data_IF_925423131733
#
_entry.id   IF_925423131733
#
_cell.length_a   1.000
_cell.length_b   1.000
_cell.length_c   1.000
_cell.angle_alpha   90.00
_cell.angle_beta   90.00
_cell.angle_gamma   90.00
#
_symmetry.space_group_name_H-M   'P 1'
#
loop_
_entity.id
_entity.type
_entity.pdbx_description
1 polymer ?
#
# COMPACT_ATOMS: atom_id res chain seq x y z
N UNK A 1 -48.35 3.50 -14.97
CA UNK A 1 -47.13 4.51 -14.96
C UNK A 1 -46.26 3.70 -13.93
N UNK A 2 -45.24 3.42 -14.18
CA UNK A 2 -43.79 3.34 -13.20
C UNK A 2 -43.10 4.31 -13.22
N UNK A 3 -42.91 4.51 -12.12
CA UNK A 3 -42.11 5.74 -11.71
C UNK A 3 -40.23 5.37 -12.50
N UNK A 4 -40.30 6.43 -13.32
CA UNK A 4 -38.69 6.55 -13.33
C UNK A 4 -37.60 6.50 -12.62
N UNK A 5 -37.19 5.38 -11.65
CA UNK A 5 -36.03 6.14 -10.67
C UNK A 5 -35.04 7.54 -11.18
N UNK A 6 -34.76 8.25 -11.09
CA UNK A 6 -33.33 9.02 -11.62
C UNK A 6 -32.20 8.22 -11.70
N UNK A 7 -31.69 8.27 -13.16
CA UNK A 7 -30.75 7.64 -13.30
C UNK A 7 -29.63 8.88 -12.53
N UNK A 8 -28.04 8.05 -12.07
CA UNK A 8 -27.42 8.68 -11.77
C UNK A 8 -26.51 9.21 -13.33
N UNK A 9 -26.35 10.42 -13.20
CA UNK A 9 -25.58 11.35 -14.43
C UNK A 9 -24.88 10.68 -15.67
N UNK A 10 -24.07 9.77 -14.54
CA UNK A 10 -23.29 9.09 -15.45
C UNK A 10 -23.59 7.63 -15.93
N UNK A 11 -24.83 7.23 -15.83
CA UNK A 11 -25.36 6.07 -16.62
C UNK A 11 -24.67 5.65 -17.37
N UNK A 12 -24.26 6.27 -18.52
CA UNK A 12 -23.78 6.05 -19.83
C UNK A 12 -22.49 6.06 -20.25
N UNK A 13 -21.42 6.17 -19.23
CA UNK A 13 -20.18 6.61 -19.51
C UNK A 13 -19.64 5.82 -18.56
N UNK A 14 -19.82 4.51 -17.71
CA UNK A 14 -18.92 3.15 -17.74
C UNK A 14 -20.15 2.26 -17.64
N UNK A 15 -19.68 0.93 -17.63
CA UNK A 15 -19.82 -0.29 -17.07
C UNK A 15 -21.60 -0.44 -16.38
N UNK A 16 -22.21 -0.87 -16.65
CA UNK A 16 -23.22 -0.99 -15.53
C UNK A 16 -22.82 -1.76 -14.48
N UNK A 17 -22.68 -1.13 -12.63
CA UNK A 17 -22.12 -2.14 -11.64
C UNK A 17 -20.63 -1.41 -11.64
N UNK A 18 -20.05 -0.45 -12.27
CA UNK A 18 -18.94 0.12 -12.12
C UNK A 18 -19.00 0.89 -10.60
N UNK A 19 -18.34 0.99 -9.78
CA UNK A 19 -18.10 2.22 -8.59
C UNK A 19 -17.13 2.94 -8.82
N UNK A 20 -17.56 4.24 -9.46
CA UNK A 20 -16.50 5.31 -9.69
C UNK A 20 -16.28 5.79 -8.22
N UNK A 21 -15.27 5.99 -7.51
CA UNK A 21 -14.84 6.97 -6.43
C UNK A 21 -14.15 8.11 -7.00
N UNK A 22 -14.28 9.24 -6.26
CA UNK A 22 -13.80 10.71 -6.69
C UNK A 22 -12.48 10.46 -5.38
N UNK A 23 -11.49 11.60 -5.82
CA UNK A 23 -10.75 11.99 -4.74
C UNK A 23 -11.79 12.58 -3.69
N UNK A 24 -12.43 13.29 -4.09
CA UNK A 24 -13.75 13.28 -2.74
C UNK A 24 -13.54 13.24 -2.04
N UNK A 25 -14.04 11.77 -2.08
CA UNK A 25 -14.48 10.53 -1.18
C UNK A 25 -13.48 9.60 -0.13
N UNK A 26 -12.52 10.78 -0.22
CA UNK A 26 -10.99 9.93 0.31
C UNK A 26 -10.32 8.80 0.22
N UNK A 27 -10.21 8.71 -1.31
CA UNK A 27 -9.77 7.92 -1.59
C UNK A 27 -8.10 7.45 -1.55
N UNK A 28 -7.71 8.50 -1.10
CA UNK A 28 -6.06 8.42 -0.52
C UNK A 28 -6.05 8.39 0.59
N UNK A 29 -6.84 8.11 1.34
CA UNK A 29 -7.25 8.23 3.10
C UNK A 29 -7.05 6.33 3.01
N UNK A 30 -8.22 6.00 2.13
CA UNK A 30 -8.04 4.67 1.91
C UNK A 30 -7.09 3.74 2.00
N UNK A 31 -6.75 4.00 1.11
CA UNK A 31 -5.61 3.24 0.29
C UNK A 31 -4.25 2.99 1.18
N UNK A 32 -3.91 4.58 2.01
CA UNK A 32 -3.21 4.37 3.01
C UNK A 32 -3.87 3.44 4.55
N UNK A 33 -4.64 3.61 4.59
CA UNK A 33 -5.13 2.65 5.79
C UNK A 33 -4.90 0.92 5.29
N UNK A 34 -5.25 0.67 4.11
CA UNK A 34 -5.17 -0.49 3.32
C UNK A 34 -3.55 -0.58 3.49
N UNK A 35 -2.76 0.10 3.57
CA UNK A 35 -1.45 0.11 3.88
C UNK A 35 -0.69 -0.54 4.90
N UNK A 36 -1.36 0.67 5.76
CA UNK A 36 -1.20 0.40 7.29
C UNK A 36 -1.47 -0.78 7.96
N UNK A 37 -2.15 -1.69 7.16
CA UNK A 37 -2.55 -2.81 7.80
C UNK A 37 -1.70 -3.88 7.52
N UNK A 38 -1.18 -3.72 6.64
CA UNK A 38 -0.12 -4.72 5.91
C UNK A 38 1.14 -4.23 6.54
N UNK A 39 1.80 -2.56 6.69
CA UNK A 39 2.88 -2.31 7.84
C UNK A 39 2.72 -3.12 8.88
N UNK A 40 1.71 -3.63 9.87
CA UNK A 40 1.54 -3.51 10.86
C UNK A 40 1.72 -5.00 11.33
N UNK A 41 1.42 -5.76 10.05
CA UNK A 41 1.86 -6.76 9.73
C UNK A 41 3.24 -7.43 9.73
N UNK A 42 3.87 -6.71 8.70
CA UNK A 42 5.27 -6.76 8.61
C UNK A 42 6.40 -6.52 9.55
N UNK A 43 5.78 -5.47 10.59
CA UNK A 43 6.85 -4.58 11.35
C UNK A 43 7.19 -5.49 12.64
N UNK A 44 6.41 -6.34 13.39
CA UNK A 44 6.95 -7.80 14.15
C UNK A 44 7.36 -8.60 13.84
N UNK A 45 7.75 -8.97 11.95
CA UNK A 45 8.92 -9.50 11.62
C UNK A 45 10.16 -8.80 11.22
N UNK A 46 10.78 -7.39 11.44
CA UNK A 46 11.98 -6.67 11.74
C UNK A 46 12.94 -7.06 12.52
N UNK A 47 14.27 -6.86 11.88
CA UNK A 47 15.19 -7.19 12.87
C UNK A 47 15.44 -8.73 13.59
N UNK A 48 16.44 -8.93 14.41
CA UNK A 48 17.13 -9.88 14.57
C UNK A 48 15.95 -10.93 15.44
N UNK A 49 15.24 -10.09 16.37
CA UNK A 49 14.68 -10.76 17.17
C UNK A 49 12.97 -10.96 16.26
N UNK A 50 12.83 -10.80 15.30
CA UNK A 50 11.52 -10.25 14.17
C UNK A 50 11.10 -11.79 14.66
N UNK A 51 9.23 -11.83 14.48
CA UNK A 51 8.80 -12.90 14.73
C UNK A 51 8.12 -13.36 13.41
N UNK A 52 8.52 -15.22 13.38
CA UNK A 52 8.15 -15.87 12.16
C UNK A 52 6.25 -15.49 12.43
N UNK A 53 5.66 -15.42 10.77
CA UNK A 53 4.26 -15.25 10.59
C UNK A 53 4.31 -16.69 10.18
N UNK A 54 2.79 -17.20 10.87
CA UNK A 54 2.43 -18.53 10.07
C UNK A 54 1.51 -18.23 9.38
N UNK A 55 1.16 -18.26 7.88
CA UNK A 55 0.41 -18.23 6.96
C UNK A 55 -0.32 -19.24 6.58
N UNK A 56 -1.54 -19.70 6.48
CA UNK A 56 -2.39 -20.75 6.32
C UNK A 56 -3.02 -20.07 4.64
N UNK A 57 -2.47 -20.72 3.31
CA UNK A 57 -2.96 -20.10 2.38
C UNK A 57 -4.38 -21.28 1.93
N UNK A 58 -5.13 -20.78 0.67
CA UNK A 58 -6.85 -21.32 0.36
C UNK A 58 -6.04 -22.79 0.10
N UNK A 59 -5.14 -23.29 -0.15
CA UNK A 59 -5.03 -24.43 -0.59
C UNK A 59 -4.66 -25.29 0.49
N UNK A 60 -4.58 -24.87 1.82
CA UNK A 60 -4.22 -25.20 3.41
C UNK A 60 -2.84 -25.63 3.31
N UNK A 61 -2.08 -25.55 2.55
CA UNK A 61 -0.38 -25.43 2.80
C UNK A 61 0.27 -24.24 3.72
N UNK A 62 0.47 -24.72 4.58
CA UNK A 62 1.07 -24.06 5.92
C UNK A 62 2.96 -23.46 5.50
N UNK A 63 2.95 -22.29 5.41
CA UNK A 63 3.90 -21.50 5.14
C UNK A 63 4.85 -21.17 6.35
N UNK A 64 5.94 -20.70 6.68
CA UNK A 64 6.08 -20.20 8.04
C UNK A 64 7.27 -19.45 7.67
N UNK A 65 7.65 -18.27 7.80
CA UNK A 65 8.46 -17.04 7.05
C UNK A 65 8.01 -15.71 7.84
N UNK A 66 9.71 -15.05 8.08
CA UNK A 66 9.16 -13.53 8.50
C UNK A 66 9.89 -12.88 7.08
N UNK A 67 9.47 -13.25 6.24
CA UNK A 67 10.50 -12.12 4.87
C UNK A 67 9.07 -11.65 4.24
N UNK A 68 8.99 -10.35 4.27
CA UNK A 68 7.98 -9.77 3.77
C UNK A 68 7.46 -10.03 1.85
N UNK A 69 8.72 -10.33 1.28
CA UNK A 69 8.40 -10.80 0.37
C UNK A 69 7.85 -12.07 -0.04
N UNK A 70 7.74 -12.71 0.52
CA UNK A 70 7.56 -14.47 0.81
C UNK A 70 6.09 -14.38 1.76
N UNK A 71 5.94 -13.04 2.15
CA UNK A 71 4.52 -13.43 3.07
C UNK A 71 3.23 -12.65 2.44
N UNK A 72 4.04 -11.66 1.57
CA UNK A 72 3.18 -10.95 0.63
C UNK A 72 2.43 -11.24 -0.06
N UNK A 73 3.40 -12.64 -0.80
CA UNK A 73 2.76 -13.77 -2.00
C UNK A 73 1.92 -14.15 -1.89
N UNK A 74 1.72 -15.01 -0.47
CA UNK A 74 0.78 -15.97 -0.22
C UNK A 74 -0.33 -15.56 0.46
N UNK A 75 -0.27 -13.75 0.33
CA UNK A 75 -1.50 -13.19 0.92
C UNK A 75 -2.47 -12.54 -0.73
N UNK A 76 -3.84 -13.05 -0.48
CA UNK A 76 -4.91 -12.90 -1.95
C UNK A 76 -4.76 -11.25 -1.84
N UNK A 77 -3.86 -10.18 -2.32
CA UNK A 77 -4.25 -8.72 -2.16
C UNK A 77 -4.95 -8.57 -3.25
N UNK A 78 -6.39 -8.03 -2.47
CA UNK A 78 -7.28 -7.45 -3.47
C UNK A 78 -6.96 -6.08 -4.31
N UNK A 79 -6.69 -4.78 -3.03
CA UNK A 79 -6.21 -3.56 -3.05
C UNK A 79 -5.05 -3.11 -4.28
N UNK A 80 -5.15 -1.86 -5.40
CA UNK A 80 -4.31 -1.98 -6.23
C UNK A 80 -3.04 -1.04 -5.29
N UNK A 81 -3.30 0.12 -4.27
CA UNK A 81 -2.44 0.65 -4.05
C UNK A 81 -1.18 -0.31 -3.57
N UNK A 82 -1.78 -1.62 -2.45
CA UNK A 82 -1.06 -2.57 -2.09
C UNK A 82 -0.25 -2.94 -3.01
N UNK A 83 -0.48 -3.37 -3.99
CA UNK A 83 0.42 -4.13 -5.18
C UNK A 83 1.10 -3.81 -5.41
N UNK A 84 1.12 -2.56 -5.76
CA UNK A 84 2.41 -1.60 -6.09
C UNK A 84 3.78 -1.82 -5.02
N UNK A 85 3.29 -1.77 -4.11
CA UNK A 85 3.83 -2.08 -3.31
C UNK A 85 4.51 -3.26 -2.60
N UNK A 86 3.80 -4.36 -2.80
CA UNK A 86 3.98 -6.03 -3.33
C UNK A 86 5.11 -5.87 -4.35
N UNK A 87 4.87 -4.90 -5.52
CA UNK A 87 5.58 -5.36 -6.63
C UNK A 87 7.09 -5.09 -6.49
N UNK A 88 7.24 -3.86 -5.18
CA UNK A 88 8.29 -3.29 -5.27
C UNK A 88 9.36 -3.63 -4.59
N UNK A 89 8.14 -4.63 -3.45
CA UNK A 89 9.46 -5.55 -2.12
C UNK A 89 9.76 -6.72 -2.85
N UNK A 90 9.20 -7.64 -3.75
CA UNK A 90 9.41 -8.41 -4.81
C UNK A 90 10.10 -8.02 -6.03
N UNK A 91 10.78 -7.06 -6.17
CA UNK A 91 11.95 -6.23 -7.05
C UNK A 91 12.69 -6.18 -5.92
N UNK A 92 12.90 -5.92 -4.92
CA UNK A 92 14.17 -5.45 -3.79
C UNK A 92 14.58 -7.67 -3.64
N UNK A 93 13.61 -8.06 -3.61
CA UNK A 93 13.90 -9.63 -3.43
C UNK A 93 14.98 -9.95 -3.81
N UNK A 94 14.60 -9.84 -5.55
CA UNK A 94 14.89 -10.04 -6.70
C UNK A 94 16.64 -9.74 -7.41
N UNK A 95 16.69 -8.14 -6.98
CA UNK A 95 17.73 -7.53 -7.02
C UNK A 95 18.77 -7.66 -6.21
N UNK A 96 18.68 -7.77 -4.78
CA UNK A 96 19.42 -7.59 -3.55
C UNK A 96 19.34 -8.44 -2.73
N UNK A 97 18.51 -9.47 -2.64
CA UNK A 97 17.96 -10.24 -1.50
C UNK A 97 17.82 -10.42 -0.45
N UNK A 98 17.46 -9.09 0.15
CA UNK A 98 17.45 -8.34 1.60
C UNK A 98 16.92 -7.03 1.33
N UNK A 99 16.17 -6.73 2.45
CA UNK A 99 15.65 -5.23 2.69
C UNK A 99 14.11 -5.26 2.55
N UNK A 100 13.56 -6.46 2.15
CA UNK A 100 12.43 -6.85 1.74
C UNK A 100 11.27 -5.90 2.95
N UNK A 101 11.97 -6.27 4.12
CA UNK A 101 10.92 -5.98 5.31
C UNK A 101 10.89 -4.30 5.51
N UNK A 102 12.34 -3.92 5.28
CA UNK A 102 12.31 -2.35 4.90
C UNK A 102 11.72 -1.83 4.29
N UNK A 103 11.50 -2.09 2.82
CA UNK A 103 10.57 -1.48 1.79
C UNK A 103 9.63 -1.39 2.18
N UNK A 104 9.01 -2.37 2.95
CA UNK A 104 7.62 -2.58 3.01
C UNK A 104 7.51 -1.17 4.43
N UNK A 105 8.14 -1.50 5.12
CA UNK A 105 8.03 -0.84 6.69
C UNK A 105 8.43 1.20 6.28
N UNK A 106 9.03 1.35 5.69
CA UNK A 106 9.91 2.21 5.44
C UNK A 106 8.49 3.09 4.64
N UNK A 107 7.94 2.56 3.51
CA UNK A 107 6.76 3.06 2.57
C UNK A 107 5.37 3.25 3.66
N UNK A 108 5.36 2.44 4.16
CA UNK A 108 4.30 2.35 4.86
C UNK A 108 4.21 3.78 6.09
N UNK A 109 5.22 4.33 6.59
CA UNK A 109 5.51 5.26 7.40
C UNK A 109 5.87 6.80 7.07
N UNK A 110 6.20 6.42 5.59
CA UNK A 110 6.26 7.75 4.41
C UNK A 110 4.66 8.00 4.19
N UNK A 111 4.06 7.14 4.24
CA UNK A 111 2.28 7.14 3.68
C UNK A 111 1.84 7.28 4.78
N UNK A 112 1.64 7.08 6.28
CA UNK A 112 1.48 7.31 7.48
C UNK A 112 1.81 8.80 8.08
N UNK A 113 2.41 9.13 7.74
CA UNK A 113 3.10 11.07 7.81
C UNK A 113 2.13 11.34 6.57
N UNK A 114 2.33 11.18 5.70
CA UNK A 114 1.51 11.87 4.84
C UNK A 114 -0.12 11.71 4.77
N UNK A 115 -0.95 10.73 5.36
CA UNK A 115 -1.88 11.15 6.29
C UNK A 115 -2.20 12.55 7.00
N UNK A 116 -0.98 12.53 7.58
CA UNK A 116 -0.98 13.68 8.44
C UNK A 116 -0.83 14.75 8.15
N UNK A 117 -0.09 15.16 7.10
CA UNK A 117 -0.08 16.41 6.11
C UNK A 117 -1.04 16.64 5.07
N UNK A 118 -2.16 15.42 4.81
CA UNK A 118 -3.11 16.00 4.24
C UNK A 118 -4.10 16.33 4.93
N UNK A 119 -4.66 15.93 6.48
CA UNK A 119 -5.13 16.60 7.07
C UNK A 119 -4.92 17.75 7.25
N UNK A 120 -3.88 17.85 7.96
CA UNK A 120 -3.53 19.48 7.75
C UNK A 120 -3.71 20.49 6.72
N UNK A 121 -4.13 19.90 5.58
CA UNK A 121 -4.59 20.64 4.06
C UNK A 121 -3.59 21.05 3.39
N UNK A 122 -2.64 20.27 3.74
CA UNK A 122 -0.89 19.96 1.99
C UNK A 122 -2.07 19.14 1.38
N UNK A 123 -1.05 19.72 -0.18
CA UNK A 123 -1.49 19.28 -1.75
C UNK A 123 -0.83 17.86 -1.61
N UNK A 124 -1.33 16.93 -1.95
CA UNK A 124 -0.54 15.42 -2.23
C UNK A 124 0.86 15.66 -3.11
N UNK A 125 0.89 16.72 -4.35
CA UNK A 125 1.38 16.88 -5.24
C UNK A 125 2.85 18.10 -4.40
N UNK A 126 2.25 18.57 -3.30
CA UNK A 126 3.38 19.19 -2.41
C UNK A 126 4.48 18.69 -1.74
N UNK A 127 3.44 17.04 -1.36
CA UNK A 127 4.47 16.42 -0.08
C UNK A 127 5.30 14.80 -0.86
N UNK A 128 4.73 15.02 -2.57
CA UNK A 128 5.60 14.41 -3.37
C UNK A 128 6.59 15.01 -3.96
N UNK A 129 6.66 16.52 -3.80
CA UNK A 129 7.49 17.23 -4.11
C UNK A 129 8.77 17.09 -3.26
N UNK A 130 8.02 17.19 -2.02
CA UNK A 130 9.31 17.28 -0.63
C UNK A 130 10.03 16.04 -0.31
N UNK A 131 9.19 15.22 -0.64
CA UNK A 131 10.00 13.80 -0.33
C UNK A 131 11.06 13.14 -1.72
N UNK A 132 10.64 13.70 -2.94
CA UNK A 132 11.97 13.93 -4.23
C UNK A 132 12.94 14.36 -3.36
N UNK A 133 12.81 15.96 -2.81
CA UNK A 133 13.70 16.87 -2.32
C UNK A 133 14.58 15.33 -1.00
N UNK A 134 13.76 15.10 -0.08
CA UNK A 134 14.18 14.36 0.61
C UNK A 134 15.19 13.53 0.09
N UNK A 135 14.62 12.25 -0.74
CA UNK A 135 15.12 11.25 -1.35
C UNK A 135 16.52 11.84 -1.76
N UNK A 136 16.46 12.74 -2.96
CA UNK A 136 17.75 13.47 -3.56
C UNK A 136 19.11 13.70 -2.46
N UNK A 137 18.90 14.13 -1.21
CA UNK A 137 19.69 14.71 -0.13
C UNK A 137 20.18 13.26 0.39
N UNK A 138 19.06 12.34 0.85
CA UNK A 138 19.66 11.29 1.80
C UNK A 138 20.12 10.39 0.71
N UNK A 139 20.48 9.91 -1.03
CA UNK A 139 21.01 9.70 -1.85
C UNK A 139 22.32 10.15 -1.57
N UNK A 140 22.70 11.28 -2.08
CA UNK A 140 24.35 12.07 -1.58
C UNK A 140 24.34 11.75 -0.07
N UNK A 141 24.13 11.65 0.43
CA UNK A 141 24.70 11.66 2.10
C UNK A 141 24.77 9.81 2.30
N UNK A 142 24.29 9.04 1.42
CA UNK A 142 24.50 7.67 1.51
C UNK A 142 26.08 7.44 1.03
N UNK A 143 25.77 7.74 -0.33
CA UNK A 143 26.94 7.68 -1.49
C UNK A 143 28.51 8.37 -0.77
#
# INVERSE_FOLDING_TARGET
>A
MSLRLPQNPNAGLFKQGYNSYSNADGQIIKSIAAIRELHQMCLTSMGPCGRNKIIVNHLGKIIITNDAATMLRELDIVHPAVKVLVMATEQQKIDMGDGTNLVMILAGELLNVSEKLISMGLSAVEIIQGYNMARKFTLKELD
#
